data_IF_523764722848
#
_entry.id   IF_523764722848
#
_cell.length_a   1.000
_cell.length_b   1.000
_cell.length_c   1.000
_cell.angle_alpha   90.00
_cell.angle_beta   90.00
_cell.angle_gamma   90.00
#
_symmetry.space_group_name_H-M   'P 1'
#
loop_
_entity.id
_entity.type
_entity.pdbx_description
1 polymer ?
#
# COMPACT_ATOMS: atom_id res chain seq x y z
N UNK A 1 -22.63 -8.69 -16.81
CA UNK A 1 -21.89 -9.65 -16.11
C UNK A 1 -21.60 -8.79 -14.82
N UNK A 2 -21.84 -9.62 -13.78
CA UNK A 2 -21.10 -8.78 -12.24
C UNK A 2 -20.29 -10.16 -11.30
N UNK A 3 -19.30 -9.29 -10.80
CA UNK A 3 -18.53 -10.27 -9.67
C UNK A 3 -18.22 -9.35 -8.54
N UNK A 4 -18.05 -9.13 -7.53
CA UNK A 4 -18.10 -8.47 -6.19
C UNK A 4 -16.24 -9.48 -6.03
N UNK A 5 -15.13 -8.22 -5.23
CA UNK A 5 -14.08 -8.71 -4.59
C UNK A 5 -13.69 -7.95 -3.30
N UNK A 6 -12.95 -8.84 -2.48
CA UNK A 6 -12.63 -7.94 -1.45
C UNK A 6 -10.54 -8.04 -1.66
N UNK A 7 -10.85 -6.51 -1.24
CA UNK A 7 -8.78 -6.82 -1.03
C UNK A 7 -8.60 -6.12 0.25
N UNK A 8 -7.12 -6.09 0.72
CA UNK A 8 -6.65 -5.66 1.90
C UNK A 8 -5.54 -4.85 1.70
N UNK A 9 -5.42 -3.44 2.32
CA UNK A 9 -4.34 -2.55 2.19
C UNK A 9 -2.81 -3.64 2.73
N UNK A 10 -1.87 -2.26 2.24
CA UNK A 10 -0.77 -3.15 2.75
C UNK A 10 0.06 -1.94 3.13
N UNK A 11 1.16 -2.40 3.74
CA UNK A 11 1.78 -1.08 4.26
C UNK A 11 3.35 -1.54 3.96
N UNK A 12 3.91 -0.62 3.41
CA UNK A 12 5.44 -0.87 2.74
C UNK A 12 6.57 -0.86 4.12
N UNK A 13 7.29 -2.39 4.48
CA UNK A 13 8.35 -2.33 5.02
C UNK A 13 9.73 -1.55 4.42
N UNK A 14 9.47 -1.72 2.86
CA UNK A 14 10.43 -1.65 1.97
C UNK A 14 9.76 -0.47 1.29
N UNK A 15 10.16 1.30 1.20
CA UNK A 15 9.33 1.83 0.61
C UNK A 15 9.26 1.77 -0.97
N UNK A 16 8.17 2.21 -1.55
CA UNK A 16 8.13 2.13 -3.01
C UNK A 16 8.39 3.62 -3.38
N UNK A 17 9.35 4.54 -3.43
CA UNK A 17 9.31 6.03 -3.98
C UNK A 17 10.11 6.49 -5.03
N UNK A 18 9.46 6.78 -6.07
CA UNK A 18 10.21 7.40 -7.45
C UNK A 18 9.44 6.28 -8.21
N UNK A 19 9.47 6.65 -9.33
CA UNK A 19 8.86 6.25 -10.83
C UNK A 19 10.06 5.78 -11.38
N UNK A 20 9.99 5.20 -12.54
CA UNK A 20 11.29 5.41 -13.86
C UNK A 20 10.51 5.50 -14.82
N UNK A 21 9.15 5.06 -14.79
CA UNK A 21 8.34 5.54 -15.89
C UNK A 21 6.84 5.79 -15.40
N UNK A 22 6.12 6.73 -15.30
CA UNK A 22 4.89 6.93 -14.96
C UNK A 22 3.89 6.91 -15.68
N UNK A 23 4.06 6.60 -17.22
CA UNK A 23 2.62 5.90 -18.00
C UNK A 23 2.52 4.40 -17.48
N UNK A 24 3.51 3.99 -17.66
CA UNK A 24 3.68 2.01 -17.05
C UNK A 24 3.51 1.93 -15.44
N UNK A 25 3.53 3.23 -14.78
CA UNK A 25 3.50 2.72 -13.18
C UNK A 25 4.86 1.62 -12.86
N UNK A 26 5.78 2.23 -13.20
CA UNK A 26 7.39 1.02 -13.04
C UNK A 26 7.47 1.92 -11.86
N UNK A 27 8.18 1.36 -11.26
CA UNK A 27 8.96 1.82 -9.90
C UNK A 27 10.31 1.94 -10.09
N UNK A 28 11.27 3.21 -9.25
CA UNK A 28 12.62 3.19 -9.11
C UNK A 28 13.39 1.61 -8.95
N UNK A 29 12.58 1.41 -7.69
CA UNK A 29 12.90 0.16 -6.90
C UNK A 29 12.12 -0.86 -6.71
N UNK A 30 12.37 -1.90 -6.52
CA UNK A 30 11.60 -2.95 -5.67
C UNK A 30 11.03 -2.72 -4.14
N UNK A 31 10.28 -3.28 -4.08
CA UNK A 31 9.32 -2.33 -2.85
C UNK A 31 8.84 -4.11 -2.19
N UNK A 32 8.94 -3.85 -0.61
CA UNK A 32 8.42 -4.86 0.18
C UNK A 32 7.09 -4.57 1.70
N UNK A 33 5.88 -5.27 1.39
CA UNK A 33 4.98 -4.64 2.14
C UNK A 33 4.57 -5.92 3.24
N UNK A 34 3.52 -5.49 4.15
CA UNK A 34 2.84 -6.29 5.01
C UNK A 34 1.66 -5.73 4.61
N UNK A 35 0.69 -7.13 4.28
CA UNK A 35 -0.38 -6.51 4.13
C UNK A 35 -1.57 -7.14 5.41
N UNK A 36 -2.32 -6.14 5.52
CA UNK A 36 -3.44 -5.77 7.10
C UNK A 36 -4.61 -6.48 6.89
N UNK A 37 -4.67 -6.38 8.24
CA UNK A 37 -6.30 -7.78 8.23
C UNK A 37 -7.68 -6.71 8.70
N UNK A 38 -7.22 -5.15 9.21
CA UNK A 38 -7.99 -4.67 9.59
C UNK A 38 -8.77 -3.78 8.39
N UNK A 39 -8.34 -3.57 7.49
CA UNK A 39 -8.22 -2.65 6.42
C UNK A 39 -8.74 -3.41 4.56
N UNK A 40 -9.79 -2.79 4.40
CA UNK A 40 -9.83 -3.81 3.19
C UNK A 40 -10.78 -2.97 2.46
N UNK A 41 -10.73 -3.10 1.35
CA UNK A 41 -11.98 -2.13 0.43
C UNK A 41 -12.63 -3.51 -0.68
N UNK A 42 -13.90 -3.56 -0.10
CA UNK A 42 -14.94 -4.47 -1.35
C UNK A 42 -15.33 -3.80 -2.53
N UNK A 43 -15.44 -4.10 -3.95
CA UNK A 43 -15.71 -3.32 -4.77
C UNK A 43 -16.46 -4.87 -5.63
N UNK A 44 -17.23 -4.17 -6.10
CA UNK A 44 -18.25 -4.55 -7.38
C UNK A 44 -18.25 -3.91 -8.98
N UNK A 45 -18.30 -5.17 -9.70
CA UNK A 45 -18.15 -4.68 -11.09
C UNK A 45 -19.11 -5.32 -11.58
N UNK A 46 -19.93 -4.12 -12.55
CA UNK A 46 -21.02 -5.22 -13.74
C UNK A 46 -20.82 -4.26 -14.92
N UNK A 47 -20.00 -5.08 -16.05
CA UNK A 47 -20.02 -4.40 -17.20
C UNK A 47 -21.54 -4.84 -17.62
N UNK A 48 -21.71 -4.13 -18.29
CA UNK A 48 -23.75 -3.57 -18.94
C UNK A 48 -23.45 -2.76 -20.32
N UNK A 49 -23.55 -3.60 -21.16
CA UNK A 49 -24.27 -2.88 -22.77
C UNK A 49 -24.91 -1.36 -22.88
N UNK A 50 -25.81 -1.87 -21.91
CA UNK A 50 -26.95 -0.88 -22.17
C UNK A 50 -26.46 -0.04 -21.09
N UNK A 51 -25.69 -0.04 -20.65
CA UNK A 51 -24.97 1.87 -19.86
C UNK A 51 -24.16 2.77 -20.93
N UNK A 52 -24.86 3.98 -21.35
CA UNK A 52 -23.97 5.03 -21.80
C UNK A 52 -22.99 5.48 -21.61
N UNK A 53 -22.79 5.38 -19.94
CA UNK A 53 -21.49 5.89 -19.11
C UNK A 53 -21.07 5.24 -18.11
N UNK A 54 -19.80 5.41 -17.27
CA UNK A 54 -19.54 4.62 -16.44
C UNK A 54 -20.18 5.50 -15.25
N UNK A 55 -19.89 4.64 -14.13
CA UNK A 55 -21.52 5.14 -13.13
C UNK A 55 -19.96 4.50 -11.61
N UNK A 56 -19.77 5.27 -10.65
CA UNK A 56 -18.84 5.04 -9.53
C UNK A 56 -19.19 5.76 -8.59
N UNK A 57 -20.19 4.70 -7.35
CA UNK A 57 -20.29 4.68 -6.20
C UNK A 57 -19.11 4.08 -5.36
N UNK A 58 -18.77 5.00 -4.25
CA UNK A 58 -17.67 5.35 -3.17
C UNK A 58 -19.04 5.66 -1.96
N UNK A 59 -18.99 4.23 -0.92
CA UNK A 59 -19.30 4.17 0.73
C UNK A 59 -20.68 4.68 0.11
N UNK A 60 -21.95 4.47 -0.85
CA UNK A 60 -23.13 4.88 -1.34
C UNK A 60 -23.56 5.97 -1.82
N UNK A 61 -22.11 7.11 -2.30
CA UNK A 61 -22.34 8.37 -2.52
C UNK A 61 -21.62 8.07 -3.97
N UNK A 62 -22.65 8.33 -4.99
CA UNK A 62 -21.69 8.79 -6.31
C UNK A 62 -20.60 9.91 -6.55
N UNK A 63 -19.41 9.34 -6.82
CA UNK A 63 -18.47 10.16 -7.25
C UNK A 63 -17.80 10.40 -8.96
N UNK A 64 -17.23 11.45 -9.21
CA UNK A 64 -16.44 11.44 -10.48
C UNK A 64 -14.94 11.51 -9.98
N UNK A 65 -14.39 10.31 -10.56
CA UNK A 65 -13.17 10.02 -10.01
C UNK A 65 -12.16 9.80 -11.42
N UNK A 66 -11.53 10.68 -11.79
CA UNK A 66 -10.83 10.63 -13.08
C UNK A 66 -9.40 9.51 -13.22
N UNK A 67 -9.12 8.93 -12.05
CA UNK A 67 -8.11 8.17 -11.82
C UNK A 67 -9.02 6.33 -11.82
N UNK A 68 -9.98 6.31 -11.20
CA UNK A 68 -11.03 5.38 -11.76
C UNK A 68 -11.50 4.94 -12.93
N UNK A 69 -11.88 6.35 -13.87
CA UNK A 69 -11.94 6.84 -14.89
C UNK A 69 -10.95 5.88 -16.09
N UNK A 70 -10.12 6.30 -15.55
CA UNK A 70 -8.89 6.01 -16.38
C UNK A 70 -8.49 4.37 -16.76
N UNK A 71 -8.81 3.91 -15.33
CA UNK A 71 -8.36 2.54 -15.08
C UNK A 71 -9.28 2.14 -15.57
N UNK A 72 -10.63 2.06 -15.20
CA UNK A 72 -11.70 1.12 -16.42
C UNK A 72 -11.45 1.22 -18.02
N UNK A 73 -10.91 2.31 -18.35
CA UNK A 73 -10.52 2.50 -19.54
C UNK A 73 -9.48 1.19 -19.87
N UNK A 74 -8.43 1.52 -19.19
CA UNK A 74 -7.41 0.20 -19.00
C UNK A 74 -8.28 -1.26 -19.05
N UNK A 75 -8.70 -1.10 -18.26
CA UNK A 75 -9.65 -2.64 -18.29
C UNK A 75 -10.46 -2.96 -19.71
N UNK A 76 -11.10 -2.09 -20.17
CA UNK A 76 -11.50 -2.08 -21.14
C UNK A 76 -10.70 -2.28 -22.20
N UNK A 77 -9.19 -1.81 -22.64
CA UNK A 77 -8.76 -2.01 -23.86
C UNK A 77 -7.93 -3.67 -23.19
N UNK A 78 -7.10 -3.84 -22.37
CA UNK A 78 -6.62 -5.11 -22.20
C UNK A 78 -7.66 -6.36 -22.07
N UNK A 79 -9.47 -6.04 -21.64
CA UNK A 79 -10.15 -7.70 -21.88
C UNK A 79 -10.99 -7.34 -23.09
N UNK A 80 -10.74 -6.02 -24.18
CA UNK A 80 -11.29 -6.33 -25.51
C UNK A 80 -12.89 -5.91 -25.51
N UNK A 81 -13.38 -5.24 -24.51
CA UNK A 81 -14.46 -4.92 -23.77
C UNK A 81 -15.11 -3.68 -24.22
N UNK A 82 -16.53 -3.11 -24.66
CA UNK A 82 -16.70 -1.88 -25.06
C UNK A 82 -17.53 -1.20 -24.21
N UNK A 83 -18.17 -2.51 -23.20
CA UNK A 83 -19.78 -2.40 -22.59
C UNK A 83 -19.26 -1.31 -21.31
N UNK A 84 -19.48 -0.48 -20.66
CA UNK A 84 -19.83 0.48 -19.67
C UNK A 84 -19.62 -0.43 -18.41
N UNK A 85 -19.17 0.14 -17.09
CA UNK A 85 -19.15 -0.19 -15.90
C UNK A 85 -20.02 0.30 -14.72
N UNK A 86 -20.95 -0.49 -14.35
CA UNK A 86 -21.08 0.22 -13.17
C UNK A 86 -20.45 -0.36 -11.60
N UNK A 87 -19.43 0.41 -10.65
CA UNK A 87 -18.89 0.16 -10.02
C UNK A 87 -19.23 0.93 -8.66
N UNK A 88 -19.61 -0.34 -7.56
CA UNK A 88 -19.72 0.03 -6.29
C UNK A 88 -18.90 -0.44 -5.33
N UNK A 89 -18.04 0.35 -4.82
CA UNK A 89 -17.22 0.45 -3.60
C UNK A 89 -17.39 1.06 -2.04
N UNK A 90 -17.05 0.45 -1.43
CA UNK A 90 -17.31 0.33 -0.12
C UNK A 90 -15.61 0.27 1.02
N UNK A 91 -15.03 1.39 1.11
CA UNK A 91 -13.67 1.30 2.10
C UNK A 91 -13.91 1.45 3.74
N UNK A 92 -13.77 -0.17 3.95
CA UNK A 92 -13.47 -0.34 5.50
C UNK A 92 -11.90 -0.14 5.99
N UNK A 93 -12.12 1.32 5.58
CA UNK A 93 -10.77 1.73 5.79
C UNK A 93 -11.06 2.97 7.28
N UNK A 94 -10.48 3.02 8.48
CA UNK A 94 -11.31 3.88 9.01
C UNK A 94 -10.72 5.65 8.47
N UNK A 95 -12.25 6.59 8.22
CA UNK A 95 -11.74 7.58 7.57
C UNK A 95 -10.76 8.24 7.96
N UNK A 96 -10.75 8.19 9.14
CA UNK A 96 -9.33 9.03 9.70
C UNK A 96 -7.78 8.27 9.46
N UNK A 97 -8.17 7.31 9.42
CA UNK A 97 -6.19 6.15 8.98
C UNK A 97 -5.26 7.09 7.78
N UNK A 98 -5.80 7.67 6.80
CA UNK A 98 -4.62 7.91 5.75
C UNK A 98 -4.33 7.11 5.47
N UNK A 99 -4.35 5.70 5.77
CA UNK A 99 -3.60 4.44 4.90
C UNK A 99 -3.94 4.58 3.76
N UNK A 100 -3.24 3.37 2.61
CA UNK A 100 -2.88 3.70 1.39
C UNK A 100 -4.49 2.77 0.59
N UNK A 101 -5.64 3.35 1.15
CA UNK A 101 -6.79 3.12 0.39
C UNK A 101 -6.74 2.42 -0.90
N UNK A 102 -5.93 3.44 -1.46
CA UNK A 102 -5.77 3.32 -2.71
C UNK A 102 -5.47 2.15 -3.25
N UNK A 103 -4.32 1.58 -2.38
CA UNK A 103 -3.72 0.05 -2.49
C UNK A 103 -4.78 -1.19 -3.17
N UNK A 104 -5.30 -1.18 -1.70
CA UNK A 104 -6.99 -2.11 -1.62
C UNK A 104 -8.06 -2.36 -3.04
N UNK A 105 -8.03 -0.43 -3.04
CA UNK A 105 -9.44 -0.18 -4.19
C UNK A 105 -9.09 -0.77 -5.64
N UNK A 106 -7.95 -0.39 -6.05
CA UNK A 106 -7.14 -0.72 -7.19
C UNK A 106 -6.98 -2.41 -7.44
N UNK A 107 -6.74 -2.73 -6.22
CA UNK A 107 -6.74 -4.72 -6.15
C UNK A 107 -8.07 -5.15 -6.34
N UNK A 108 -8.60 -4.71 -5.29
CA UNK A 108 -10.40 -5.11 -5.54
C UNK A 108 -10.87 -4.91 -6.66
N UNK A 109 -10.82 -3.41 -7.52
CA UNK A 109 -11.30 -3.44 -8.45
C UNK A 109 -10.75 -3.91 -9.90
N UNK A 110 -9.31 -4.58 -9.79
CA UNK A 110 -9.04 -5.06 -10.97
C UNK A 110 -9.27 -6.44 -10.47
N UNK A 111 -9.58 -7.06 -9.71
CA UNK A 111 -9.74 -8.53 -9.41
C UNK A 111 -11.49 -8.31 -10.13
N UNK A 112 -12.50 -7.79 -9.40
CA UNK A 112 -13.63 -7.94 -9.45
C UNK A 112 -13.87 -7.25 -11.05
N UNK A 113 -13.42 -6.40 -11.86
CA UNK A 113 -13.34 -6.35 -12.92
C UNK A 113 -12.89 -7.59 -13.80
N UNK A 114 -11.88 -8.14 -13.61
CA UNK A 114 -11.48 -8.99 -14.54
C UNK A 114 -12.30 -10.42 -14.64
N UNK A 115 -13.05 -10.67 -13.35
CA UNK A 115 -13.88 -11.91 -12.72
C UNK A 115 -15.29 -11.76 -13.60
N UNK A 116 -15.55 -10.38 -13.53
CA UNK A 116 -17.18 -9.60 -13.94
C UNK A 116 -16.72 -9.93 -15.30
N UNK A 117 -15.73 -10.06 -16.27
CA UNK A 117 -15.92 -9.88 -17.67
C UNK A 117 -16.05 -11.67 -17.89
N UNK A 118 -15.94 -12.86 -16.75
CA UNK A 118 -15.71 -13.82 -17.56
C UNK A 118 -14.18 -13.99 -17.41
N UNK A 119 -12.84 -13.27 -17.35
CA UNK A 119 -12.35 -13.91 -17.19
C UNK A 119 -11.12 -14.12 -16.03
N UNK A 120 -10.76 -15.67 -16.63
CA UNK A 120 -9.61 -16.23 -14.93
C UNK A 120 -8.08 -15.90 -14.99
N UNK A 121 -7.82 -14.72 -14.67
CA UNK A 121 -6.94 -14.26 -15.15
C UNK A 121 -5.95 -14.64 -13.81
N UNK A 122 -4.84 -14.81 -13.67
CA UNK A 122 -3.39 -15.22 -12.80
C UNK A 122 -3.27 -13.74 -11.78
N UNK A 123 -3.04 -14.49 -10.79
CA UNK A 123 -2.77 -13.02 -9.68
C UNK A 123 -1.85 -12.25 -10.31
N UNK A 124 -0.87 -12.94 -10.46
CA UNK A 124 0.36 -12.23 -11.67
C UNK A 124 -0.30 -10.87 -12.33
N UNK A 125 -1.12 -11.19 -13.22
CA UNK A 125 -1.56 -11.01 -14.16
C UNK A 125 -2.86 -9.11 -13.56
N UNK A 126 -3.44 -9.75 -12.59
CA UNK A 126 -4.01 -8.86 -11.70
C UNK A 126 -3.31 -8.07 -10.84
N UNK A 127 -2.12 -8.49 -10.35
CA UNK A 127 -1.31 -7.95 -10.27
C UNK A 127 -0.29 -6.58 -11.18
N UNK A 128 -0.03 -6.63 -12.23
CA UNK A 128 0.48 -5.97 -13.29
C UNK A 128 -1.09 -5.43 -13.82
N UNK A 129 -2.08 -5.61 -13.59
CA UNK A 129 -3.28 -4.62 -14.02
C UNK A 129 -3.64 -3.81 -12.86
N UNK A 130 -3.58 -4.13 -11.75
CA UNK A 130 -3.70 -3.27 -10.58
C UNK A 130 -2.61 -2.41 -10.58
N UNK A 131 -1.37 -2.06 -10.84
CA UNK A 131 -0.39 -1.64 -10.70
C UNK A 131 -0.71 -0.20 -11.65
N UNK A 132 -1.35 0.13 -12.55
CA UNK A 132 -2.16 0.65 -13.59
C UNK A 132 -2.73 1.43 -13.04
N UNK A 133 -3.44 1.03 -12.12
CA UNK A 133 -4.49 1.82 -11.04
C UNK A 133 -3.48 2.85 -9.88
N UNK A 134 -2.83 1.81 -8.84
CA UNK A 134 -2.14 2.68 -8.38
C UNK A 134 -0.87 1.66 -8.18
N UNK A 135 0.77 2.03 -8.10
CA UNK A 135 1.92 1.14 -8.03
C UNK A 135 1.71 -0.08 -6.69
N UNK A 136 1.63 0.66 -5.44
CA UNK A 136 1.09 -0.21 -4.67
C UNK A 136 0.01 -0.94 -4.61
N UNK A 137 -0.68 -0.87 -4.97
CA UNK A 137 -2.10 -1.77 -5.58
C UNK A 137 -1.93 -3.16 -6.07
N UNK A 138 -0.86 -3.41 -6.63
CA UNK A 138 0.05 -4.95 -6.86
C UNK A 138 0.16 -5.59 -5.99
N UNK A 139 0.94 -4.81 -4.77
CA UNK A 139 1.11 -5.66 -3.79
C UNK A 139 -0.21 -6.42 -2.60
N UNK A 140 -1.06 -5.39 -2.66
CA UNK A 140 -2.75 -6.21 -2.24
C UNK A 140 -3.44 -6.80 -3.07
N UNK A 141 -3.23 -7.57 -4.22
CA UNK A 141 -3.53 -9.09 -4.42
C UNK A 141 -3.29 -10.07 -3.58
N UNK A 142 -2.07 -10.00 -3.03
CA UNK A 142 -1.39 -11.24 -2.10
C UNK A 142 -1.91 -10.69 -0.53
N UNK A 143 -1.65 -11.56 0.24
CA UNK A 143 -1.66 -11.73 1.94
C UNK A 143 -0.12 -11.99 2.23
N UNK A 144 -0.27 -11.57 3.59
CA UNK A 144 1.30 -12.14 4.45
C UNK A 144 1.65 -10.31 3.92
N UNK A 145 3.50 -10.69 3.45
CA UNK A 145 4.52 -9.97 2.92
C UNK A 145 4.49 -10.28 1.82
N UNK A 146 4.83 -9.39 0.70
CA UNK A 146 4.53 -8.84 -0.42
C UNK A 146 5.36 -8.61 -0.81
N UNK A 147 6.36 -8.70 -2.49
CA UNK A 147 7.37 -8.07 -2.86
C UNK A 147 6.56 -7.63 -3.91
N UNK A 148 7.06 -6.25 -4.23
CA UNK A 148 6.62 -5.80 -5.75
C UNK A 148 7.74 -5.90 -6.83
N UNK A 149 8.19 -6.73 -7.75
CA UNK A 149 9.31 -6.60 -8.77
C UNK A 149 9.37 -5.00 -9.23
N UNK A 150 10.68 -4.35 -9.33
CA UNK A 150 10.29 -3.30 -10.19
C UNK A 150 10.58 -3.82 -11.78
N UNK A 151 11.18 -5.29 -12.03
CA UNK A 151 10.97 -5.17 -13.19
C UNK A 151 12.13 -4.84 -13.94
N UNK A 152 12.40 -5.49 -15.29
CA UNK A 152 14.03 -4.52 -15.98
C UNK A 152 13.24 -4.34 -17.16
N UNK A 153 12.16 -4.58 -17.73
CA UNK A 153 11.59 -4.56 -19.09
C UNK A 153 10.91 -3.07 -19.25
N UNK A 154 11.10 -2.63 -20.18
CA UNK A 154 10.48 -1.05 -20.79
C UNK A 154 9.01 -1.50 -21.14
N UNK A 155 8.64 -2.52 -21.31
CA UNK A 155 6.92 -2.72 -21.25
C UNK A 155 6.49 -3.05 -19.79
N UNK A 156 7.39 -3.04 -19.29
CA UNK A 156 6.60 -3.53 -18.05
C UNK A 156 6.31 -5.02 -17.52
N UNK A 157 6.41 -6.18 -18.49
CA UNK A 157 5.75 -7.32 -18.74
C UNK A 157 6.16 -8.19 -17.35
N UNK A 158 7.54 -7.82 -16.40
CA UNK A 158 8.40 -8.51 -15.68
C UNK A 158 7.70 -7.53 -14.02
N UNK A 159 7.23 -6.46 -13.88
CA UNK A 159 6.96 -5.73 -12.96
C UNK A 159 5.70 -5.59 -12.27
N UNK A 160 5.95 -6.65 -11.90
CA UNK A 160 4.11 -7.51 -10.41
C UNK A 160 4.81 -7.71 -9.17
N UNK A 161 3.73 -7.84 -8.44
CA UNK A 161 4.04 -8.55 -6.82
C UNK A 161 4.33 -10.28 -6.85
N UNK A 162 5.04 -10.45 -6.37
CA UNK A 162 4.95 -12.01 -5.67
C UNK A 162 5.14 -11.91 -4.00
N UNK A 163 4.32 -13.10 -3.72
CA UNK A 163 3.91 -13.13 -2.63
C UNK A 163 5.44 -13.94 -1.81
N UNK A 164 5.82 -13.73 -0.61
CA UNK A 164 6.79 -13.96 0.34
C UNK A 164 6.50 -14.07 1.98
N UNK A 165 5.23 -15.22 1.71
CA UNK A 165 5.09 -15.65 3.03
C UNK A 165 6.28 -16.21 3.85
N UNK A 166 5.94 -16.08 5.09
CA UNK A 166 7.18 -16.75 6.30
C UNK A 166 6.19 -16.72 7.42
N UNK A 167 6.50 -17.41 8.54
CA UNK A 167 5.71 -17.81 9.82
C UNK A 167 5.73 -16.39 10.16
N UNK A 168 6.90 -15.63 10.80
CA UNK A 168 7.46 -14.40 11.43
C UNK A 168 5.82 -13.40 10.84
N UNK A 169 5.59 -13.43 9.84
CA UNK A 169 3.86 -12.99 9.72
C UNK A 169 3.32 -13.17 10.62
N UNK A 170 3.00 -13.97 10.97
CA UNK A 170 2.01 -15.05 12.50
C UNK A 170 2.35 -14.07 13.85
N UNK A 171 3.54 -13.88 13.76
CA UNK A 171 4.76 -13.35 15.11
C UNK A 171 4.64 -11.78 15.26
N UNK A 172 3.85 -11.18 14.20
CA UNK A 172 4.40 -9.66 14.41
C UNK A 172 2.52 -8.87 14.55
N UNK A 173 2.68 -7.90 14.98
CA UNK A 173 1.45 -7.09 14.77
C UNK A 173 2.09 -5.44 14.19
N UNK A 174 1.15 -5.00 13.61
CA UNK A 174 1.00 -3.78 13.10
C UNK A 174 0.33 -2.80 14.01
N UNK A 175 1.15 -1.92 14.97
CA UNK A 175 -0.01 -0.99 15.55
C UNK A 175 -0.03 0.24 14.59
N UNK A 176 -1.36 0.87 13.57
CA UNK A 176 -1.40 1.91 13.51
C UNK A 176 -1.45 2.98 14.65
N UNK A 177 -0.97 4.41 14.60
CA UNK A 177 -0.97 5.73 15.03
C UNK A 177 -1.56 6.30 14.56
N UNK A 178 -2.88 6.79 14.47
CA UNK A 178 -3.83 7.84 13.87
C UNK A 178 -2.96 9.17 14.17
N UNK A 179 -2.14 10.13 13.04
CA UNK A 179 -1.58 11.43 13.73
C UNK A 179 -2.67 12.12 13.47
N UNK A 180 -3.29 12.15 12.06
CA UNK A 180 -4.02 12.82 11.23
C UNK A 180 -4.96 12.16 10.19
N UNK A 181 -6.12 12.96 9.80
CA UNK A 181 -7.12 12.67 8.34
C UNK A 181 -7.40 13.28 7.28
N UNK A 182 -6.65 14.52 7.83
CA UNK A 182 -7.01 15.69 6.94
C UNK A 182 -6.03 15.19 5.68
N UNK A 183 -6.86 16.04 4.23
CA UNK A 183 -5.83 15.83 3.02
C UNK A 183 -4.34 16.54 3.20
N UNK A 184 -3.60 15.76 2.15
CA UNK A 184 -2.35 15.71 2.80
C UNK A 184 -2.10 16.95 1.77
N UNK A 185 -1.14 17.90 2.10
CA UNK A 185 -1.02 19.12 1.39
C UNK A 185 -0.25 18.67 0.55
N UNK A 186 0.62 17.68 0.02
CA UNK A 186 1.24 16.95 -1.27
C UNK A 186 1.09 15.56 -1.57
N UNK A 187 0.56 15.84 -2.52
CA UNK A 187 0.03 14.32 -3.04
C UNK A 187 1.46 13.49 -3.07
N UNK A 188 1.13 11.95 -2.72
CA UNK A 188 2.23 10.65 -3.13
C UNK A 188 2.82 10.79 -4.23
N UNK A 189 1.66 11.19 -5.10
CA UNK A 189 2.40 11.03 -6.93
C UNK A 189 3.13 12.41 -6.74
N UNK A 190 2.75 13.56 -6.22
CA UNK A 190 3.44 14.72 -6.98
C UNK A 190 4.37 14.88 -6.13
N UNK A 191 4.54 14.25 -5.09
CA UNK A 191 5.91 14.37 -3.96
C UNK A 191 7.18 13.07 -4.42
N UNK A 192 6.74 12.06 -4.98
CA UNK A 192 7.40 11.14 -5.62
C UNK A 192 7.86 11.54 -7.12
N UNK A 193 7.33 12.25 -7.99
CA UNK A 193 7.83 12.95 -9.03
C UNK A 193 8.61 13.98 -8.48
N UNK A 194 8.27 14.75 -7.83
CA UNK A 194 9.43 16.16 -7.32
C UNK A 194 10.78 15.51 -6.89
N UNK A 195 10.54 14.31 -5.84
CA UNK A 195 11.53 13.86 -5.03
C UNK A 195 12.53 13.40 -6.68
N UNK A 196 11.82 12.91 -7.32
CA UNK A 196 12.91 12.14 -8.73
C UNK A 196 13.72 12.84 -9.59
N UNK A 197 12.51 14.40 -9.55
CA UNK A 197 13.23 15.47 -10.65
C UNK A 197 13.91 16.19 -9.87
N UNK A 198 14.44 16.38 -8.56
CA UNK A 198 15.08 17.71 -7.51
C UNK A 198 16.05 17.17 -6.31
N UNK A 199 15.69 16.03 -6.07
CA UNK A 199 16.26 15.79 -4.83
C UNK A 199 17.63 14.70 -5.08
N UNK A 200 18.44 15.72 -4.40
CA UNK A 200 20.10 15.29 -5.00
C UNK A 200 20.17 13.97 -3.89
N UNK A 201 19.38 13.39 -3.11
CA UNK A 201 19.17 12.33 -2.64
C UNK A 201 18.99 10.95 -3.27
N UNK A 202 18.26 10.84 -4.28
CA UNK A 202 17.42 10.37 -4.98
C UNK A 202 17.76 8.71 -5.37
N UNK A 203 19.14 8.79 -6.14
CA UNK A 203 19.43 7.73 -6.71
C UNK A 203 20.41 7.11 -5.85
N UNK A 204 21.00 7.69 -4.71
CA UNK A 204 21.22 7.12 -3.28
C UNK A 204 20.57 6.40 -2.49
N UNK A 205 19.29 6.56 -2.67
CA UNK A 205 18.11 6.35 -1.70
C UNK A 205 17.67 4.56 -3.17
N UNK A 206 17.27 4.87 -4.07
CA UNK A 206 17.23 3.77 -5.26
C UNK A 206 18.31 2.90 -4.83
N UNK A 207 19.42 3.37 -4.88
CA UNK A 207 20.46 1.98 -4.53
C UNK A 207 20.24 1.81 -3.41
N UNK A 208 20.12 2.09 -1.87
CA UNK A 208 19.73 1.55 -0.87
C UNK A 208 19.08 1.10 -0.39
N UNK A 209 18.28 1.28 -1.31
CA UNK A 209 16.40 0.24 -0.58
C UNK A 209 16.63 -1.21 -1.77
N UNK A 210 17.25 -1.37 -2.81
CA UNK A 210 17.90 -2.47 -3.05
C UNK A 210 18.45 -3.13 -2.14
N UNK A 211 19.89 -2.95 -1.68
CA UNK A 211 20.21 -2.88 -0.45
C UNK A 211 19.48 -3.63 0.41
N UNK A 212 18.51 -2.53 1.02
CA UNK A 212 17.82 -2.61 2.01
C UNK A 212 16.87 -4.20 1.62
N UNK A 213 16.27 -4.05 0.53
CA UNK A 213 15.50 -5.33 0.04
C UNK A 213 15.84 -6.70 0.29
N UNK A 214 17.42 -6.94 -0.29
CA UNK A 214 18.04 -7.66 0.16
C UNK A 214 18.44 -8.07 1.47
N UNK A 215 18.58 -7.82 2.18
CA UNK A 215 18.81 -7.68 3.89
C UNK A 215 17.54 -8.01 4.29
N UNK A 216 16.47 -7.27 4.25
CA UNK A 216 15.00 -7.65 4.75
C UNK A 216 14.47 -8.90 4.00
N UNK A 217 14.89 -9.45 3.15
CA UNK A 217 14.12 -10.98 2.50
C UNK A 217 14.91 -12.14 3.84
N UNK A 218 16.58 -11.73 3.68
CA UNK A 218 17.26 -12.34 4.96
C UNK A 218 17.08 -12.44 5.76
N UNK A 219 16.38 -10.93 6.68
CA UNK A 219 15.91 -11.46 8.03
C UNK A 219 14.89 -12.02 8.17
N UNK A 220 13.61 -11.77 7.45
CA UNK A 220 12.02 -12.49 7.02
C UNK A 220 12.83 -14.45 7.14
N UNK A 221 13.56 -14.85 6.52
CA UNK A 221 13.84 -15.57 5.72
C UNK A 221 14.34 -16.35 7.62
N UNK A 222 15.18 -15.78 8.37
CA UNK A 222 15.85 -16.21 9.05
C UNK A 222 14.86 -15.95 10.44
N UNK A 223 13.78 -15.26 10.49
CA UNK A 223 13.02 -15.04 11.22
C UNK A 223 12.74 -14.00 12.63
N UNK A 224 14.18 -13.21 12.02
CA UNK A 224 15.16 -12.27 12.84
C UNK A 224 14.05 -10.71 12.95
N UNK A 225 13.05 -10.87 13.85
CA UNK A 225 12.11 -9.89 13.97
C UNK A 225 12.84 -8.51 14.31
N UNK A 226 14.45 -8.17 14.94
CA UNK A 226 14.80 -6.88 15.34
C UNK A 226 15.20 -6.50 14.22
N UNK A 227 16.10 -7.66 13.41
CA UNK A 227 16.39 -6.86 12.00
C UNK A 227 15.13 -6.36 11.14
N UNK A 228 14.54 -7.19 10.65
CA UNK A 228 13.23 -6.58 9.78
C UNK A 228 12.82 -5.23 10.56
N UNK A 229 12.81 -5.27 12.45
CA UNK A 229 12.16 -3.65 12.53
C UNK A 229 13.45 -2.75 11.88
N UNK A 230 14.74 -2.81 12.85
CA UNK A 230 15.53 -1.82 12.22
C UNK A 230 16.09 -1.39 10.56
N UNK A 231 15.63 -2.78 9.51
CA UNK A 231 15.41 -2.16 8.01
C UNK A 231 14.21 -1.54 7.89
N UNK A 232 13.28 -1.60 8.86
CA UNK A 232 12.09 -1.08 8.55
C UNK A 232 12.05 0.30 8.80
N UNK A 233 12.81 0.59 9.76
CA UNK A 233 12.88 1.87 10.28
C UNK A 233 13.80 2.93 9.92
N UNK A 234 14.90 2.11 9.19
CA UNK A 234 16.10 2.99 8.10
C UNK A 234 15.38 3.21 7.13
N UNK A 235 15.19 2.55 6.61
CA UNK A 235 14.69 2.56 4.74
C UNK A 235 13.27 3.44 5.19
N UNK A 236 12.07 3.71 5.77
CA UNK A 236 11.19 4.60 6.02
C UNK A 236 11.94 5.66 6.03
N UNK A 237 12.88 6.23 7.48
CA UNK A 237 14.06 7.46 7.29
C UNK A 237 14.32 8.18 6.02
N UNK A 238 15.14 6.95 5.07
CA UNK A 238 15.65 7.05 4.31
C UNK A 238 15.02 7.74 3.07
N UNK A 239 13.89 7.08 3.07
CA UNK A 239 12.95 7.31 1.82
C UNK A 239 12.16 8.99 2.43
N UNK A 240 11.74 9.48 3.58
CA UNK A 240 11.82 11.00 4.15
C UNK A 240 13.18 12.06 4.23
N UNK A 241 14.09 11.07 4.19
CA UNK A 241 15.18 12.16 3.32
C UNK A 241 15.35 12.28 2.30
N UNK A 242 14.77 11.96 1.42
CA UNK A 242 14.72 12.54 0.09
C UNK A 242 13.58 13.61 -0.25
N UNK A 243 12.34 13.55 0.15
CA UNK A 243 11.68 14.43 0.39
C UNK A 243 11.84 15.89 1.40
N UNK A 244 12.83 15.56 1.87
CA UNK A 244 13.49 17.14 2.86
C UNK A 244 14.33 17.42 1.56
N UNK A 245 15.47 16.88 0.99
CA UNK A 245 16.10 17.12 0.13
C UNK A 245 16.18 17.56 -1.63
N UNK A 246 14.67 17.35 -1.59
CA UNK A 246 13.71 17.70 -2.73
C UNK A 246 13.54 19.37 -3.16
N UNK A 247 13.56 20.10 -4.41
CA UNK A 247 13.58 21.43 -4.06
C UNK A 247 12.41 21.85 -4.84
N UNK A 248 10.77 22.61 -4.38
CA UNK A 248 11.20 22.83 -2.94
C UNK A 248 11.06 21.83 -1.79
N UNK A 249 11.74 22.04 -0.82
CA UNK A 249 11.81 20.67 0.19
C UNK A 249 10.39 20.55 1.10
N UNK A 250 9.91 19.56 1.22
CA UNK A 250 8.78 19.31 1.86
C UNK A 250 8.98 18.12 2.76
N UNK A 251 7.78 18.24 3.90
CA UNK A 251 7.83 17.10 4.76
C UNK A 251 6.36 16.06 4.82
N UNK A 252 6.37 15.14 5.31
CA UNK A 252 5.33 14.53 5.74
C UNK A 252 5.17 14.42 7.22
N UNK A 253 5.87 14.88 8.32
CA UNK A 253 6.08 14.76 9.49
C UNK A 253 4.63 15.80 9.87
N UNK A 254 4.91 15.60 11.20
CA UNK A 254 3.77 16.20 11.98
C UNK A 254 4.67 16.22 13.27
N UNK A 255 4.42 17.34 14.41
CA UNK A 255 5.19 17.35 15.46
C UNK A 255 4.52 15.83 16.44
N UNK A 256 3.22 15.68 16.37
CA UNK A 256 3.05 14.64 16.78
C UNK A 256 3.51 13.02 16.19
N UNK A 257 3.65 13.38 14.93
CA UNK A 257 4.70 11.99 14.47
C UNK A 257 5.43 12.05 14.70
N UNK A 258 6.31 12.85 15.04
CA UNK A 258 8.09 12.73 15.97
C UNK A 258 7.91 12.05 17.55
N UNK A 259 6.75 12.68 18.00
CA UNK A 259 6.69 12.50 19.13
C UNK A 259 6.36 11.10 19.41
N UNK A 260 5.75 10.22 19.13
CA UNK A 260 5.32 8.67 18.83
C UNK A 260 6.33 8.28 18.09
N UNK A 261 7.75 8.85 17.45
CA UNK A 261 8.58 8.03 17.26
C UNK A 261 9.78 8.28 18.12
N UNK A 262 9.41 9.17 19.01
CA UNK A 262 10.61 9.16 20.74
C UNK A 262 9.40 7.90 21.04
N UNK A 263 8.63 7.59 21.61
CA UNK A 263 7.59 6.77 22.13
C UNK A 263 8.35 5.17 21.94
N UNK A 264 8.39 5.26 20.11
CA UNK A 264 8.65 3.68 19.87
C UNK A 264 10.33 3.89 20.44
N UNK A 265 11.39 4.33 20.56
CA UNK A 265 12.78 4.52 20.79
C UNK A 265 12.81 4.20 22.31
N UNK A 266 11.86 4.50 22.78
CA UNK A 266 11.30 4.79 24.29
C UNK A 266 11.02 3.06 24.70
N UNK A 267 10.62 2.69 23.92
CA UNK A 267 9.76 1.22 24.18
C UNK A 267 11.14 0.15 23.91
N UNK A 268 11.78 0.42 23.05
CA UNK A 268 13.33 -0.28 22.55
C UNK A 268 14.21 -0.45 23.75
N UNK A 269 14.46 0.99 23.97
CA UNK A 269 15.26 1.07 25.31
C UNK A 269 14.94 0.15 26.26
N UNK A 270 13.56 0.65 27.30
CA UNK A 270 12.72 -0.50 27.77
C UNK A 270 13.06 -1.89 27.33
N UNK A 271 13.26 -2.42 26.37
CA UNK A 271 13.62 -4.18 26.38
C UNK A 271 11.90 -4.29 25.46
N UNK A 272 11.24 -3.66 25.17
CA UNK A 272 10.47 -4.08 24.33
C UNK A 272 11.19 -3.53 22.65
N UNK A 273 10.92 -4.72 21.95
CA UNK A 273 11.30 -4.66 20.13
C UNK A 273 10.08 -3.93 19.42
N UNK A 274 10.15 -2.61 19.61
CA UNK A 274 8.97 -1.71 18.28
C UNK A 274 10.40 -1.08 17.19
N UNK A 275 9.43 -0.78 16.21
CA UNK A 275 10.14 0.17 15.11
C UNK A 275 8.98 0.52 14.25
N UNK A 276 9.57 2.14 13.89
CA UNK A 276 8.26 2.60 13.28
C UNK A 276 8.40 2.36 11.96
N UNK A 277 7.58 3.17 10.97
CA UNK A 277 7.58 3.43 9.83
C UNK A 277 6.35 4.47 9.31
N UNK A 278 6.73 5.40 8.39
CA UNK A 278 5.51 6.04 7.75
C UNK A 278 6.20 6.33 5.92
N UNK A 279 4.16 6.46 5.77
CA UNK A 279 4.63 6.58 4.19
C UNK A 279 4.19 8.10 3.79
N UNK A 280 3.57 8.44 2.77
CA UNK A 280 3.40 9.97 2.42
C UNK A 280 2.62 10.00 3.36
N UNK A 281 2.52 9.99 4.78
CA UNK A 281 1.49 11.19 5.38
C UNK A 281 1.56 10.97 6.68
N UNK A 282 1.01 11.52 7.87
CA UNK A 282 1.96 11.99 9.61
C UNK A 282 1.61 10.73 10.37
N UNK A 283 0.63 9.84 9.15
CA UNK A 283 0.26 8.61 10.50
C UNK A 283 1.20 7.65 10.29
N UNK A 284 1.74 7.02 11.91
CA UNK A 284 3.10 6.10 12.35
C UNK A 284 2.92 5.07 12.03
N UNK A 285 3.03 3.94 11.63
CA UNK A 285 3.06 2.24 11.70
C UNK A 285 3.73 1.81 12.37
N UNK A 286 3.35 1.20 13.56
CA UNK A 286 4.32 0.50 14.55
C UNK A 286 4.58 -0.81 14.09
N UNK A 287 5.56 -1.31 13.98
CA UNK A 287 5.65 -3.04 13.97
C UNK A 287 6.60 -3.56 15.28
N UNK A 288 5.78 -4.62 15.74
CA UNK A 288 5.97 -5.39 17.14
C UNK A 288 5.67 -6.79 17.19
N UNK A 289 6.53 -7.33 17.88
CA UNK A 289 5.91 -9.02 18.25
C UNK A 289 4.37 -8.97 18.44
N UNK A 290 3.79 -9.82 18.62
CA UNK A 290 2.38 -10.32 18.87
C UNK A 290 2.16 -10.10 20.35
N UNK A 291 3.26 -10.33 21.11
CA UNK A 291 2.97 -10.16 22.63
C UNK A 291 3.05 -8.87 23.37
N UNK A 292 3.35 -8.12 22.35
CA UNK A 292 3.74 -6.72 22.40
C UNK A 292 2.59 -5.68 22.21
N UNK A 293 1.77 -5.96 21.62
CA UNK A 293 0.86 -5.09 20.66
C UNK A 293 0.04 -4.43 21.32
N UNK A 294 -0.31 -4.74 22.86
CA UNK A 294 -1.22 -4.20 23.81
C UNK A 294 -0.67 -3.10 24.21
N UNK A 295 0.91 -3.34 24.76
CA UNK A 295 1.84 -2.30 25.46
C UNK A 295 2.22 -1.35 24.44
N UNK A 296 2.71 -1.35 22.99
CA UNK A 296 2.29 -0.79 21.93
C UNK A 296 1.51 0.30 21.94
N UNK A 297 0.37 -0.41 21.92
CA UNK A 297 -1.01 0.62 21.37
C UNK A 297 -1.08 0.97 22.51
N UNK A 298 -0.84 0.94 24.04
CA UNK A 298 -1.27 2.11 25.07
C UNK A 298 -0.10 2.74 25.37
N UNK A 299 1.00 2.31 25.12
CA UNK A 299 2.07 3.81 24.52
C UNK A 299 1.50 4.85 24.20
N UNK A 300 1.09 4.30 23.06
CA UNK A 300 0.87 5.14 21.70
C UNK A 300 -0.25 6.05 21.77
N UNK A 301 -1.56 5.62 22.69
CA UNK A 301 -2.96 5.93 22.69
C UNK A 301 -2.76 7.30 23.25
N UNK A 302 -2.17 8.07 24.53
CA UNK A 302 -2.01 9.44 24.62
C UNK A 302 -1.42 10.42 23.25
N UNK A 303 -0.78 9.76 22.38
CA UNK A 303 0.11 10.62 21.16
C UNK A 303 -0.76 10.74 20.18
N UNK A 304 -1.44 9.56 19.88
CA UNK A 304 -2.38 9.55 18.40
C UNK A 304 -3.81 9.27 18.59
N UNK A 305 -4.95 10.85 17.65
CA UNK A 305 -6.24 10.40 17.80
C UNK A 305 -6.95 9.05 17.56
N UNK A 306 -6.53 7.87 17.13
CA UNK A 306 -6.57 6.70 17.21
C UNK A 306 -5.26 5.95 17.42
N UNK A 307 -5.32 4.64 17.51
CA UNK A 307 -4.67 3.57 17.78
C UNK A 307 -5.06 2.24 17.31
N UNK A 308 -4.70 1.59 15.89
CA UNK A 308 -5.68 0.38 15.83
C UNK A 308 -4.32 -1.07 15.37
N UNK A 309 -4.65 -1.77 16.54
CA UNK A 309 -3.65 -3.23 16.50
C UNK A 309 -4.70 -3.78 15.08
N UNK A 310 -3.23 -4.01 13.71
CA UNK A 310 -3.70 -4.89 13.10
C UNK A 310 -2.55 -6.05 13.00
N UNK A 311 -2.97 -7.27 12.01
CA UNK A 311 -2.21 -8.20 11.95
C UNK A 311 -2.27 -8.41 10.47
N UNK A 312 -1.76 -10.20 10.19
CA UNK A 312 -1.31 -10.61 8.63
C UNK A 312 -2.93 -10.40 8.14
N UNK A 313 -2.67 -10.08 6.67
CA UNK A 313 -3.89 -9.48 5.69
C UNK A 313 -3.85 -10.65 4.71
N UNK A 314 -5.40 -11.11 4.45
CA UNK A 314 -5.73 -11.91 3.37
C UNK A 314 -5.29 -11.22 2.25
N UNK A 315 -4.79 -12.28 0.68
CA UNK A 315 -4.76 -12.00 -0.22
C UNK A 315 -6.26 -11.34 -0.56
N UNK A 316 -6.23 -10.98 -1.64
CA UNK A 316 -7.70 -10.30 -2.53
C UNK A 316 -8.29 -11.85 -3.08
N UNK A 317 -9.83 -11.55 -2.97
CA UNK A 317 -10.43 -13.03 -3.33
C UNK A 317 -12.06 -11.98 -3.96
N UNK A 318 -12.44 -13.52 -4.55
CA UNK A 318 -13.72 -12.96 -4.86
C UNK A 318 -14.69 -13.23 -4.22
N UNK A 319 -15.79 -12.50 -3.53
CA UNK A 319 -16.69 -12.79 -2.98
C UNK A 319 -18.23 -13.15 -3.37
N UNK A 320 -18.62 -14.17 -3.13
CA UNK A 320 -20.42 -14.39 -3.48
C UNK A 320 -21.56 -13.53 -2.79
N UNK A 321 -22.12 -12.78 -3.77
CA UNK A 321 -22.95 -11.51 -3.15
C UNK A 321 -23.80 -12.19 -1.91
N UNK A 322 -23.77 -12.27 -0.60
CA UNK A 322 -24.64 -12.91 0.11
C UNK A 322 -26.11 -11.99 -0.47
N UNK A 323 -27.20 -13.12 -0.59
CA UNK A 323 -28.64 -12.71 -1.07
C UNK A 323 -29.23 -12.49 0.07
#
# INVERSE_FOLDING_TARGET
MKATAIAHTNVALIKYWGKRDEHLILPANSSLSFTVDKFYTKTTVEWDEKLTQDTFILNNEQKTDAKVARFIDKMREEFGISAKAKITSENHVPTAAGLASSASAFAALALAGSNAAGRKDTKEYISRLARFGSGSASRSVFGDFVIWEKGELADGSDSFAVPFTNKLCDKMSLVVAVVSDKEKKVSSRDGMRLTVETSPFFENWVSAAEIDLEEMKQAILDEDFIKVGEITERNGMKMHATTLGAEPPFTYFQPQSLEIMDAVRELRENGIPAYFTMDAGPNVKVICERANENIVAEKLSGLAKNVLICHAGKEASVVSDEK
#
